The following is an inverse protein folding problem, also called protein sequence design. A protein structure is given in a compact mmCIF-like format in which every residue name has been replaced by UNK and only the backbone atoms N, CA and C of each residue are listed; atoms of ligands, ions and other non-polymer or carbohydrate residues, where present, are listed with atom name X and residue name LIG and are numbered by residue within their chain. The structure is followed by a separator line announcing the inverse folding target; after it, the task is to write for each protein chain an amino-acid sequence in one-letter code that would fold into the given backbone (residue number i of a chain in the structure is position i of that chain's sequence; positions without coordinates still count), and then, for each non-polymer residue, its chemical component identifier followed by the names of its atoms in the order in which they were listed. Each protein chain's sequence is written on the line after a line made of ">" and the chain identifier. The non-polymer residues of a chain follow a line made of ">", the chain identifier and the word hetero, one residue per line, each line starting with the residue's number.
data_IF_292447207448
#
_entry.id   IF_292447207448
#
_cell.length_a   1.000
_cell.length_b   1.000
_cell.length_c   1.000
_cell.angle_alpha   90.00
_cell.angle_beta   90.00
_cell.angle_gamma   90.00
#
_symmetry.space_group_name_H-M   'P 1'
#
loop_
_entity.id
_entity.type
_entity.pdbx_description
1 polymer ?
#
# COMPACT_ATOMS: atom_id res chain seq x y z
N UNK A 1 15.35 -7.57 -10.65
CA UNK A 1 14.07 -7.77 -10.69
C UNK A 1 13.43 -6.32 -11.66
N UNK A 2 13.81 -5.21 -11.42
CA UNK A 2 13.32 -3.77 -11.86
C UNK A 2 12.89 -4.20 -13.31
N UNK A 3 14.32 -4.46 -14.10
CA UNK A 3 14.56 -4.56 -15.58
C UNK A 3 13.64 -5.89 -15.70
N UNK A 4 13.13 -6.87 -15.00
CA UNK A 4 12.78 -7.80 -15.73
C UNK A 4 10.84 -7.63 -15.33
N UNK A 5 10.36 -7.18 -14.10
CA UNK A 5 9.23 -6.25 -14.41
C UNK A 5 9.05 -5.46 -15.43
N UNK A 6 9.73 -4.55 -15.79
CA UNK A 6 9.58 -3.66 -17.31
C UNK A 6 9.65 -4.72 -18.55
N UNK A 7 10.38 -5.58 -18.35
CA UNK A 7 10.48 -6.34 -19.80
C UNK A 7 9.40 -7.25 -20.09
N UNK A 8 8.65 -7.88 -18.88
CA UNK A 8 7.26 -9.02 -18.77
C UNK A 8 6.31 -7.80 -18.80
N UNK A 9 6.31 -6.35 -18.37
CA UNK A 9 5.20 -6.02 -18.07
C UNK A 9 4.44 -6.10 -16.95
N UNK A 10 4.76 -6.61 -15.99
CA UNK A 10 4.42 -7.14 -14.13
C UNK A 10 4.64 -6.21 -13.76
N UNK A 11 3.67 -6.16 -12.07
CA UNK A 11 4.10 -5.70 -11.33
C UNK A 11 4.84 -5.86 -10.75
N UNK A 12 6.18 -4.50 -10.11
CA UNK A 12 6.95 -4.52 -8.96
C UNK A 12 6.16 -4.81 -7.67
N UNK A 13 6.47 -5.45 -6.70
CA UNK A 13 5.99 -4.89 -5.63
C UNK A 13 7.43 -5.12 -4.18
N UNK A 14 7.15 -3.71 -4.06
CA UNK A 14 8.44 -3.76 -3.19
C UNK A 14 8.49 -3.83 -1.59
N UNK A 15 9.26 -3.93 -1.11
CA UNK A 15 9.46 -4.15 0.65
C UNK A 15 10.45 -3.31 0.74
N UNK A 16 10.52 -2.35 2.05
CA UNK A 16 11.42 -1.72 1.96
C UNK A 16 10.62 -1.61 3.78
N UNK A 17 12.58 -1.33 4.21
CA UNK A 17 12.19 -1.15 6.09
C UNK A 17 13.78 -0.36 5.78
N UNK A 18 13.52 0.64 6.24
CA UNK A 18 14.83 1.33 6.91
C UNK A 18 15.48 1.82 5.59
N UNK A 19 14.95 1.75 4.58
CA UNK A 19 16.04 1.80 2.80
C UNK A 19 15.41 3.07 2.39
N UNK A 20 14.48 3.80 2.68
CA UNK A 20 13.60 4.45 1.45
C UNK A 20 14.03 5.18 0.57
N UNK A 21 15.04 5.97 0.91
CA UNK A 21 16.37 6.56 0.19
C UNK A 21 16.54 5.72 -1.19
N UNK A 22 17.23 4.95 -0.62
CA UNK A 22 18.06 4.02 -1.54
C UNK A 22 17.20 3.43 -2.33
N UNK A 23 15.66 3.15 -1.93
CA UNK A 23 15.07 2.11 -2.62
C UNK A 23 14.46 3.45 -3.74
N UNK A 24 14.05 4.38 -3.52
CA UNK A 24 13.95 5.53 -4.13
C UNK A 24 14.90 6.45 -5.57
N UNK A 25 16.15 6.30 -4.83
CA UNK A 25 16.99 6.67 -5.76
C UNK A 25 17.38 5.62 -6.66
N UNK A 26 17.05 4.51 -6.17
CA UNK A 26 17.52 3.12 -7.35
C UNK A 26 16.23 3.22 -8.18
N UNK A 27 14.87 3.11 -7.84
CA UNK A 27 13.91 3.28 -9.07
C UNK A 27 14.08 4.81 -10.13
N UNK A 28 14.87 5.56 -9.80
CA UNK A 28 15.06 7.07 -10.37
C UNK A 28 15.77 6.36 -11.72
N UNK A 29 17.48 5.90 -10.73
CA UNK A 29 18.53 5.62 -11.79
C UNK A 29 18.53 5.24 -12.76
N UNK A 30 17.37 3.84 -12.25
CA UNK A 30 17.24 1.96 -13.33
C UNK A 30 16.01 2.66 -13.98
N UNK A 31 15.01 3.47 -13.64
CA UNK A 31 13.54 3.91 -14.29
C UNK A 31 12.89 2.91 -13.63
N UNK A 32 11.64 3.00 -12.87
CA UNK A 32 10.69 2.35 -12.38
C UNK A 32 9.70 1.77 -13.49
N UNK A 33 9.35 0.37 -13.21
CA UNK A 33 8.24 -0.11 -13.71
C UNK A 33 6.94 0.71 -13.44
N UNK A 34 6.48 0.20 -14.36
CA UNK A 34 5.07 1.42 -14.71
C UNK A 34 3.85 0.86 -13.33
N UNK A 35 4.00 -0.51 -13.19
CA UNK A 35 3.14 -0.82 -11.89
C UNK A 35 3.74 -0.94 -10.81
N UNK A 36 4.40 -0.08 -10.22
CA UNK A 36 5.54 0.03 -8.94
C UNK A 36 4.53 0.13 -7.46
N UNK A 37 4.51 -0.78 -6.38
CA UNK A 37 3.61 -0.76 -5.53
C UNK A 37 5.01 -0.48 -4.33
N UNK A 38 4.54 0.03 -3.38
CA UNK A 38 5.00 -0.13 -1.99
C UNK A 38 4.14 -0.72 -1.49
N UNK A 39 4.65 -1.95 -1.00
CA UNK A 39 4.23 -3.22 0.13
C UNK A 39 4.43 -2.82 1.64
N UNK A 40 3.43 -2.82 2.69
CA UNK A 40 3.37 -2.56 3.54
C UNK A 40 4.11 -1.30 3.69
N UNK A 41 3.72 0.21 3.19
CA UNK A 41 4.19 1.01 3.50
C UNK A 41 4.40 1.97 4.85
N UNK A 42 5.59 2.14 4.96
CA UNK A 42 6.01 2.36 6.15
C UNK A 42 6.78 3.70 6.14
N UNK A 43 6.93 4.52 5.37
CA UNK A 43 7.68 5.45 5.40
C UNK A 43 7.07 6.96 5.96
N UNK A 44 7.17 8.39 5.53
CA UNK A 44 6.85 9.43 5.91
C UNK A 44 5.84 10.00 5.39
N UNK A 45 5.18 11.15 5.25
CA UNK A 45 4.18 12.10 4.44
C UNK A 45 5.25 12.38 3.12
N UNK A 46 6.20 12.99 3.79
CA UNK A 46 7.51 13.47 2.47
C UNK A 46 7.68 11.89 1.11
N UNK A 47 8.05 10.87 1.89
CA UNK A 47 8.04 9.63 1.22
C UNK A 47 6.73 9.58 0.30
N UNK A 48 5.52 9.20 1.35
CA UNK A 48 4.37 9.23 0.43
C UNK A 48 4.14 10.10 -0.95
N UNK A 49 4.39 11.63 -0.31
CA UNK A 49 3.79 12.59 -1.34
C UNK A 49 5.10 11.90 -2.70
N UNK A 50 5.92 11.81 -2.58
CA UNK A 50 6.72 11.84 -3.62
C UNK A 50 6.82 10.41 -4.43
N UNK A 51 6.26 9.09 -3.98
CA UNK A 51 5.54 8.07 -4.15
C UNK A 51 4.72 8.40 -5.24
N UNK A 52 3.12 9.48 -4.38
CA UNK A 52 2.14 9.54 -5.36
C UNK A 52 2.33 10.54 -6.82
N UNK A 53 2.96 11.59 -6.56
CA UNK A 53 3.66 12.24 -7.18
C UNK A 53 4.48 11.58 -8.75
N UNK A 54 5.55 10.08 -8.51
CA UNK A 54 5.59 9.16 -9.19
C UNK A 54 4.81 8.65 -10.01
N UNK A 55 3.28 8.40 -9.19
CA UNK A 55 2.39 7.19 -9.64
C UNK A 55 2.76 6.22 -9.18
N UNK A 56 3.00 5.60 -7.86
CA UNK A 56 3.67 4.58 -7.48
C UNK A 56 2.27 4.58 -6.58
N UNK A 57 1.94 3.46 -6.22
CA UNK A 57 0.74 2.45 -5.11
C UNK A 57 1.23 2.15 -3.97
N UNK A 58 0.84 2.85 -2.71
CA UNK A 58 0.72 2.75 -1.61
C UNK A 58 -0.16 1.64 -0.88
N UNK A 59 0.53 0.79 0.18
CA UNK A 59 -0.15 -0.35 0.17
C UNK A 59 -0.30 -0.50 1.68
N UNK A 60 -1.38 -0.37 2.45
CA UNK A 60 -1.36 -0.28 4.10
C UNK A 60 -2.06 -1.67 4.22
N UNK A 61 -1.07 -1.98 5.88
CA UNK A 61 -1.37 -3.16 6.71
C UNK A 61 -2.16 -2.87 7.57
N UNK A 62 -2.31 -3.71 8.38
CA UNK A 62 -2.84 -3.69 9.98
C UNK A 62 -1.71 -3.01 10.98
N UNK A 63 -0.65 -2.45 10.39
CA UNK A 63 0.22 -1.22 11.13
C UNK A 63 -0.53 0.17 11.17
N UNK A 64 -0.94 0.43 10.00
CA UNK A 64 -1.87 1.80 10.07
C UNK A 64 -2.98 1.60 11.83
N UNK A 65 -3.75 0.53 11.75
CA UNK A 65 -4.54 0.59 12.91
C UNK A 65 -3.92 0.79 14.29
N UNK A 66 -2.50 1.13 14.62
CA UNK A 66 -2.07 1.25 15.68
C UNK A 66 -1.90 2.44 16.15
N UNK A 67 -1.99 2.12 17.48
CA UNK A 67 -1.83 3.51 18.41
C UNK A 67 -0.71 4.90 18.10
N UNK A 68 0.38 3.73 17.98
CA UNK A 68 1.93 4.58 17.69
C UNK A 68 2.19 4.68 16.67
N UNK A 69 1.09 4.46 15.40
CA UNK A 69 1.61 5.04 14.01
C UNK A 69 1.11 6.47 13.86
N UNK A 70 1.10 7.70 14.30
CA UNK A 70 1.09 8.56 13.80
C UNK A 70 0.98 9.01 12.25
N UNK A 71 2.74 8.97 11.93
CA UNK A 71 3.30 9.50 10.82
C UNK A 71 2.33 8.81 9.58
N UNK A 72 2.36 7.41 9.89
CA UNK A 72 1.86 6.36 9.25
C UNK A 72 0.49 6.98 8.65
N UNK A 73 -0.25 7.47 9.61
CA UNK A 73 -1.37 7.89 9.00
C UNK A 73 -1.34 9.38 8.47
N UNK A 74 -0.39 9.94 8.99
CA UNK A 74 -0.16 11.53 7.83
C UNK A 74 0.32 10.92 6.44
N UNK A 75 0.81 9.99 6.11
CA UNK A 75 1.49 9.44 5.11
C UNK A 75 -0.32 9.00 4.40
N UNK A 76 -0.57 8.05 4.96
CA UNK A 76 -2.17 7.36 4.38
C UNK A 76 -3.14 8.94 3.84
N UNK A 77 -2.79 9.92 4.60
CA UNK A 77 -4.04 11.02 3.97
C UNK A 77 -3.65 11.63 3.32
N UNK A 78 -2.79 11.72 2.67
CA UNK A 78 -2.43 12.23 0.96
C UNK A 78 -2.27 11.31 0.10
N UNK A 79 -2.77 10.01 0.13
CA UNK A 79 -2.27 9.12 -0.73
C UNK A 79 -3.92 9.18 -1.46
N UNK A 80 -4.00 9.56 -2.89
CA UNK A 80 -4.90 9.64 -3.70
C UNK A 80 -6.23 8.33 -3.56
N UNK A 81 -6.80 7.58 -3.47
CA UNK A 81 -7.83 6.38 -3.69
C UNK A 81 -7.53 5.96 -4.94
N UNK A 82 -7.02 6.17 -5.99
CA UNK A 82 -6.61 5.60 -7.27
C UNK A 82 -5.68 5.40 -7.11
N UNK A 83 -4.57 5.25 -5.79
CA UNK A 83 -2.73 5.20 -5.37
C UNK A 83 -2.93 4.14 -4.38
N UNK A 84 -4.06 4.09 -3.48
CA UNK A 84 -4.41 3.49 -2.46
C UNK A 84 -4.53 1.98 -2.61
N UNK A 85 -3.58 0.76 -1.95
CA UNK A 85 -4.00 -0.41 -1.99
C UNK A 85 -4.43 -0.90 -0.08
N UNK A 86 -5.07 -1.81 0.10
CA UNK A 86 -5.12 -2.27 1.88
C UNK A 86 -4.58 -3.75 1.53
N UNK A 87 -3.67 -4.22 2.17
CA UNK A 87 -3.47 -5.71 2.52
C UNK A 87 -3.44 -6.01 4.04
N UNK A 88 -2.91 -7.28 4.30
CA UNK A 88 -3.17 -7.64 5.57
C UNK A 88 -1.21 -8.39 5.71
N UNK A 89 -0.67 -8.58 5.39
CA UNK A 89 0.61 -8.99 5.30
C UNK A 89 0.90 -9.94 6.23
N UNK A 90 -0.43 -11.02 6.05
CA UNK A 90 -0.64 -12.51 7.21
C UNK A 90 0.84 -13.17 6.30
N UNK A 91 1.00 -14.12 7.46
CA UNK A 91 0.03 -13.97 9.09
C UNK A 91 0.78 -12.95 9.99
N UNK A 92 1.48 -11.97 9.62
CA UNK A 92 1.72 -10.59 10.56
C UNK A 92 0.73 -9.55 10.53
N UNK A 93 1.03 -8.82 11.57
CA UNK A 93 0.75 -7.17 11.36
C UNK A 93 -0.89 -7.22 11.39
N UNK A 94 -1.35 -8.70 12.50
CA UNK A 94 -3.29 -8.34 12.80
C UNK A 94 -3.29 -6.69 12.90
N UNK A 95 -4.44 -6.08 12.48
CA UNK A 95 -4.67 -4.96 12.85
C UNK A 95 -5.27 -5.08 14.17
N UNK A 96 -5.37 -3.62 15.18
CA UNK A 96 -6.19 -3.69 15.99
C UNK A 96 -7.83 -3.94 16.13
N UNK A 97 -8.15 -4.49 16.95
CA UNK A 97 -8.28 -5.19 18.15
C UNK A 97 -7.65 -6.21 18.11
N UNK A 98 -7.23 -6.89 17.07
CA UNK A 98 -6.52 -8.32 16.87
C UNK A 98 -4.68 -7.96 17.17
N UNK A 99 -4.57 -7.41 17.07
CA UNK A 99 -2.76 -6.91 17.25
C UNK A 99 -2.42 -8.30 18.65
N UNK A 100 -1.12 -9.02 18.00
CA UNK A 100 -0.73 -10.02 19.08
C UNK A 100 -1.38 -11.34 18.33
N UNK A 101 -2.14 -11.22 17.92
CA UNK A 101 -2.90 -12.73 17.21
C UNK A 101 -2.39 -12.99 15.71
N UNK A 102 -2.77 -14.20 15.41
CA UNK A 102 -2.49 -14.71 13.93
C UNK A 102 -2.91 -13.84 12.99
N UNK A 103 -2.30 -13.00 12.08
CA UNK A 103 -3.36 -12.26 11.44
C UNK A 103 -3.34 -13.04 9.79
N UNK A 104 -4.59 -12.97 9.35
CA UNK A 104 -5.50 -13.23 7.76
C UNK A 104 -5.98 -12.40 6.78
N UNK A 105 -5.92 -12.66 5.51
CA UNK A 105 -6.99 -11.86 4.77
C UNK A 105 -8.32 -11.68 5.39
N UNK A 106 -9.13 -12.43 6.06
CA UNK A 106 -10.13 -12.25 6.67
C UNK A 106 -10.08 -10.68 7.60
N UNK A 107 -8.57 -10.09 7.45
CA UNK A 107 -8.85 -8.94 8.45
C UNK A 107 -8.80 -8.11 7.39
N UNK A 108 -8.46 -7.87 6.44
CA UNK A 108 -8.83 -6.89 5.07
C UNK A 108 -10.24 -5.84 5.14
N UNK A 109 -11.34 -6.30 5.52
CA UNK A 109 -12.53 -5.91 5.65
C UNK A 109 -11.75 -4.48 7.38
N UNK A 110 -11.40 -5.30 8.09
CA UNK A 110 -10.95 -4.52 9.19
C UNK A 110 -10.21 -3.31 8.85
N UNK A 111 -9.09 -3.34 8.50
CA UNK A 111 -8.18 -2.36 8.07
C UNK A 111 -8.70 -1.36 7.03
N UNK A 112 -9.52 -1.81 6.30
CA UNK A 112 -9.91 -1.01 5.20
C UNK A 112 -11.43 -0.05 5.96
N UNK A 113 -12.17 -0.40 6.42
CA UNK A 113 -13.08 0.44 7.54
C UNK A 113 -12.12 1.56 8.47
N UNK A 114 -10.84 1.07 9.05
CA UNK A 114 -10.32 1.89 9.41
C UNK A 114 -9.51 3.02 8.72
N UNK A 115 -9.39 2.42 7.62
CA UNK A 115 -8.94 3.85 6.99
C UNK A 115 -9.85 4.66 6.36
N UNK A 116 -11.25 3.89 5.94
CA UNK A 116 -11.88 4.60 5.48
C UNK A 116 -12.44 5.84 6.72
N UNK A 117 -12.21 5.26 7.83
CA UNK A 117 -12.85 6.06 9.02
C UNK A 117 -11.74 7.69 9.43
N UNK A 118 -10.64 6.91 9.50
CA UNK A 118 -9.28 7.84 9.33
C UNK A 118 -8.78 8.78 8.22
N UNK A 119 -9.72 8.50 6.84
CA UNK A 119 -9.90 9.49 5.69
C UNK A 119 -10.89 10.28 5.76
N UNK A 120 -12.34 9.88 6.39
CA UNK A 120 -13.36 10.33 6.22
C UNK A 120 -14.12 9.82 4.70
N UNK A 121 -13.65 9.12 4.15
CA UNK A 121 -13.93 8.25 3.15
C UNK A 121 -15.24 7.41 2.98
N UNK A 122 -16.17 7.07 2.24
CA UNK A 122 -17.28 6.38 1.85
C UNK A 122 -16.36 4.62 1.27
N UNK A 123 -17.16 4.03 2.58
CA UNK A 123 -16.18 2.82 2.71
C UNK A 123 -16.51 2.19 1.92
N UNK A 124 -17.85 2.10 0.69
CA UNK A 124 -18.05 1.09 -0.16
C UNK A 124 -17.05 1.56 -1.75
N UNK A 125 -17.25 3.48 -1.79
CA UNK A 125 -16.52 3.99 -2.54
C UNK A 125 -14.86 3.43 -3.15
N UNK A 126 -14.67 3.47 -1.40
CA UNK A 126 -13.38 3.62 -0.82
C UNK A 126 -12.51 1.90 -1.45
N UNK A 127 -13.77 0.75 -1.18
CA UNK A 127 -13.61 -0.52 -1.81
C UNK A 127 -13.46 -0.92 -3.23
N UNK A 128 -14.38 0.17 -3.77
CA UNK A 128 -14.37 -0.17 -5.18
C UNK A 128 -13.12 0.23 -6.07
N UNK A 129 -12.82 1.32 -5.36
CA UNK A 129 -11.29 1.63 -5.70
C UNK A 129 -10.30 1.00 -5.64
N UNK A 130 -10.31 0.67 -4.51
CA UNK A 130 -9.21 -0.04 -4.22
C UNK A 130 -9.04 -1.86 -5.01
N UNK A 131 -10.41 -2.18 -5.09
CA UNK A 131 -10.51 -3.50 -6.15
C UNK A 131 -10.11 -2.99 -7.43
N UNK A 132 -10.55 -2.15 -8.03
CA UNK A 132 -10.44 -1.17 -9.40
C UNK A 132 -8.93 -1.24 -9.17
N UNK A 133 -8.12 -0.42 -8.60
CA UNK A 133 -6.52 -0.52 -8.21
C UNK A 133 -5.99 -1.98 -8.61
N UNK A 134 -5.88 -2.89 -7.73
CA UNK A 134 -5.77 -4.05 -7.86
C UNK A 134 -6.15 -4.92 -9.36
N UNK A 135 -6.88 -4.82 -9.75
CA UNK A 135 -6.97 -5.09 -10.99
C UNK A 135 -6.29 -4.63 -12.05
N UNK A 136 -6.18 -3.15 -12.44
CA UNK A 136 -5.27 -2.40 -12.83
C UNK A 136 -3.93 -3.04 -12.53
N UNK A 137 -3.19 -3.29 -11.81
CA UNK A 137 -1.96 -3.82 -11.25
C UNK A 137 -1.70 -5.01 -11.62
N UNK A 138 -2.73 -6.29 -11.07
CA UNK A 138 -2.60 -7.55 -10.84
C UNK A 138 -2.98 -8.27 -12.27
N UNK A 139 -3.61 -7.60 -12.93
CA UNK A 139 -5.28 -8.21 -13.52
C UNK A 139 -6.28 -9.02 -12.95
N UNK A 140 -7.17 -8.91 -13.86
CA UNK A 140 -9.15 -9.44 -13.54
C UNK A 140 -8.30 -10.88 -12.66
N UNK A 141 -9.18 -10.99 -11.63
CA UNK A 141 -9.40 -12.26 -10.48
C UNK A 141 -10.24 -13.08 -10.92
N UNK A 142 -11.52 -12.28 -11.72
CA UNK A 142 -12.60 -13.25 -12.31
C UNK A 142 -12.29 -14.16 -13.47
N UNK A 143 -12.13 -15.66 -13.45
CA UNK A 143 -12.00 -16.23 -14.47
C UNK A 143 -13.49 -16.55 -15.41
#
# INVERSE_FOLDING_TARGET
>A
HIELAKKLDKALVIHDRDAHRAVLDTLDDVGAPRRTVFHCFSGDKAMAEECVAKGYYLSFAGTVTFKNAPQLREALSIVPAGQLLVETDSPFLAPMPHRGSLNTPAQIPTILRFIAQERGDDVDQLAESINANAQHIFGSFSE
#
